data_IF_029120464652
#
_entry.id   IF_029120464652
#
_cell.length_a   1.000
_cell.length_b   1.000
_cell.length_c   1.000
_cell.angle_alpha   90.00
_cell.angle_beta   90.00
_cell.angle_gamma   90.00
#
_symmetry.space_group_name_H-M   'P 1'
#
loop_
_entity.id
_entity.type
_entity.pdbx_description
1 polymer ?
#
# COMPACT_ATOMS: atom_id res chain seq x y z
N UNK A 1 8.93 4.66 6.74
CA UNK A 1 9.64 4.43 5.58
C UNK A 1 10.02 5.96 4.75
N UNK A 2 11.30 6.17 4.57
CA UNK A 2 11.90 7.11 3.96
C UNK A 2 12.15 6.68 2.50
N UNK A 3 10.27 7.66 1.91
CA UNK A 3 10.87 7.88 -0.11
C UNK A 3 11.65 8.89 -0.57
N UNK A 4 12.04 9.79 0.49
CA UNK A 4 12.88 10.60 -0.37
C UNK A 4 14.18 9.99 -0.40
N UNK A 5 14.80 8.40 -0.02
CA UNK A 5 15.81 8.09 -0.17
C UNK A 5 15.42 6.95 -1.68
N UNK A 6 14.35 6.82 -2.16
CA UNK A 6 13.97 6.18 -3.43
C UNK A 6 14.73 6.13 -4.46
N UNK A 7 15.87 5.61 -4.92
CA UNK A 7 16.64 5.96 -6.46
C UNK A 7 16.13 5.61 -7.51
N UNK A 8 14.95 4.49 -7.48
CA UNK A 8 14.41 4.02 -8.51
C UNK A 8 12.99 3.87 -8.64
N UNK A 9 12.36 3.87 -9.22
CA UNK A 9 10.81 3.27 -9.23
C UNK A 9 10.90 1.35 -9.44
N UNK A 10 10.51 0.62 -8.49
CA UNK A 10 10.38 -0.69 -8.25
C UNK A 10 8.92 -1.11 -9.14
N UNK A 11 8.93 -1.31 -10.35
CA UNK A 11 7.62 -1.84 -10.86
C UNK A 11 7.46 -3.26 -11.31
N UNK A 12 8.46 -4.10 -10.72
CA UNK A 12 8.60 -5.58 -11.43
C UNK A 12 8.26 -6.19 -9.75
N UNK A 13 8.25 -7.39 -10.12
CA UNK A 13 7.42 -8.28 -8.60
C UNK A 13 6.24 -8.26 -8.71
N UNK A 14 6.65 -8.11 -6.94
CA UNK A 14 4.93 -7.98 -6.57
C UNK A 14 4.51 -6.26 -6.81
N UNK A 15 5.56 -5.64 -6.71
CA UNK A 15 4.60 -4.34 -7.33
C UNK A 15 4.08 -3.85 -8.72
N UNK A 16 3.77 -5.13 -9.84
CA UNK A 16 3.43 -5.52 -11.16
C UNK A 16 1.78 -5.09 -10.60
N UNK A 17 1.30 -5.91 -9.41
CA UNK A 17 0.08 -6.39 -9.26
C UNK A 17 -0.48 -5.57 -8.31
N UNK A 18 -0.02 -3.93 -7.37
CA UNK A 18 -0.32 -3.77 -6.08
C UNK A 18 0.82 -2.46 -6.43
N UNK A 19 0.77 -1.27 -5.69
CA UNK A 19 1.77 -0.08 -5.47
C UNK A 19 2.00 -0.60 -4.19
N UNK A 20 1.43 -1.23 -3.70
CA UNK A 20 1.76 -1.14 -1.70
C UNK A 20 1.50 -2.52 -1.39
N UNK A 21 2.51 -3.41 -2.16
CA UNK A 21 2.32 -4.72 -1.45
C UNK A 21 2.97 -5.49 -0.47
N UNK A 22 3.57 -4.36 0.32
CA UNK A 22 3.62 -4.56 1.87
C UNK A 22 2.76 -4.30 2.56
N UNK A 23 1.96 -2.83 2.34
CA UNK A 23 0.70 -3.49 3.33
C UNK A 23 -0.62 -3.94 3.34
N UNK A 24 -0.46 -4.45 1.95
CA UNK A 24 -1.36 -5.81 1.25
C UNK A 24 -0.94 -6.96 2.14
N UNK A 25 0.54 -6.91 2.30
CA UNK A 25 1.01 -8.29 3.42
C UNK A 25 0.55 -8.22 4.57
N UNK A 26 0.40 -6.61 5.06
CA UNK A 26 0.02 -6.78 6.83
C UNK A 26 -0.99 -6.83 6.83
N UNK A 27 -2.24 -6.40 5.95
CA UNK A 27 -3.63 -6.69 6.25
C UNK A 27 -4.10 -8.40 5.76
N UNK A 28 -3.41 -9.25 5.33
CA UNK A 28 -2.97 -10.78 4.97
C UNK A 28 -2.55 -11.38 6.38
N UNK A 29 -1.65 -10.95 6.74
CA UNK A 29 -1.23 -10.99 8.39
C UNK A 29 -2.41 -10.60 9.64
N UNK A 30 -3.04 -9.62 9.31
CA UNK A 30 -4.27 -9.57 10.02
C UNK A 30 -5.26 -9.84 10.16
N UNK A 31 -5.70 -10.25 9.14
CA UNK A 31 -6.18 -11.04 8.30
C UNK A 31 -6.91 -12.70 9.12
N UNK A 32 -5.10 -13.33 9.01
CA UNK A 32 -4.87 -14.57 10.03
C UNK A 32 -4.61 -14.33 11.25
N UNK A 33 -4.47 -13.35 11.55
CA UNK A 33 -4.68 -13.10 13.19
C UNK A 33 -6.12 -12.89 13.67
N UNK A 34 -6.76 -12.65 13.24
CA UNK A 34 -8.68 -12.36 12.99
C UNK A 34 -8.54 -13.66 13.27
N UNK A 35 -8.60 -14.38 12.37
CA UNK A 35 -9.04 -15.50 11.86
C UNK A 35 -8.57 -16.83 13.65
N UNK A 36 -7.70 -16.56 13.83
CA UNK A 36 -6.90 -17.22 15.16
C UNK A 36 -7.60 -16.42 16.39
N UNK A 37 -7.64 -15.58 16.22
CA UNK A 37 -8.76 -15.21 17.96
C UNK A 37 -10.19 -15.48 17.78
N UNK A 38 -10.62 -16.22 16.56
CA UNK A 38 -12.22 -16.52 16.61
C UNK A 38 -12.82 -15.87 16.88
N UNK A 39 -13.09 -14.32 16.89
CA UNK A 39 -13.93 -13.48 16.90
C UNK A 39 -14.08 -12.28 15.97
N UNK A 40 -15.51 -12.11 15.30
CA UNK A 40 -15.63 -11.38 14.87
C UNK A 40 -15.38 -9.71 14.86
N UNK A 41 -14.93 -9.71 16.44
CA UNK A 41 -14.33 -7.97 16.30
C UNK A 41 -13.47 -7.17 15.48
N UNK A 42 -12.16 -8.18 15.14
CA UNK A 42 -11.34 -7.24 14.55
C UNK A 42 -11.16 -7.38 13.26
N UNK A 43 -12.35 -8.04 12.81
CA UNK A 43 -13.20 -7.99 10.98
C UNK A 43 -13.10 -5.93 11.12
N UNK A 44 -13.92 -5.21 11.76
CA UNK A 44 -14.16 -4.09 11.70
C UNK A 44 -13.19 -3.28 11.57
N UNK A 45 -11.39 -3.64 12.30
CA UNK A 45 -10.78 -2.79 12.35
C UNK A 45 -9.97 -2.96 10.97
N UNK A 46 -10.56 -3.91 10.37
CA UNK A 46 -9.69 -4.26 8.92
C UNK A 46 -9.88 -2.87 7.88
N UNK A 47 -11.07 -2.54 7.67
CA UNK A 47 -11.35 -1.35 6.76
C UNK A 47 -10.75 0.02 7.21
N UNK A 48 -10.75 -0.28 9.17
CA UNK A 48 -10.55 1.15 9.52
C UNK A 48 -8.71 1.29 9.23
N UNK A 49 -8.40 0.14 9.55
CA UNK A 49 -6.35 -0.34 8.87
C UNK A 49 -6.47 0.15 7.78
N UNK A 50 -7.21 0.06 6.73
CA UNK A 50 -6.64 0.13 5.62
C UNK A 50 -7.53 2.03 4.94
N UNK A 51 -8.04 2.43 5.60
CA UNK A 51 -8.41 3.96 5.75
C UNK A 51 -7.17 4.91 5.99
N UNK A 52 -6.82 4.61 7.38
CA UNK A 52 -5.59 5.26 8.49
C UNK A 52 -4.80 5.04 7.52
N UNK A 53 -3.95 3.85 7.01
CA UNK A 53 -2.78 3.67 5.95
C UNK A 53 -2.82 4.76 4.72
N UNK A 54 -4.10 3.85 4.05
CA UNK A 54 -4.28 5.04 2.70
C UNK A 54 -4.30 6.33 2.54
N UNK A 55 -4.43 7.12 3.79
CA UNK A 55 -4.73 8.65 4.12
C UNK A 55 -3.08 9.42 3.99
N UNK A 56 -2.77 8.57 5.79
CA UNK A 56 -1.76 8.93 6.45
C UNK A 56 -0.36 8.34 5.81
N UNK A 57 -0.48 7.04 5.08
CA UNK A 57 1.12 6.75 4.18
C UNK A 57 1.13 6.44 3.06
N UNK A 58 0.39 6.29 2.22
CA UNK A 58 0.04 6.00 1.29
C UNK A 58 0.12 7.22 0.35
N UNK A 59 -0.90 8.62 0.40
CA UNK A 59 -1.11 9.70 -0.55
C UNK A 59 0.10 10.40 -0.38
N UNK A 60 0.93 10.85 0.89
CA UNK A 60 1.94 11.35 1.17
C UNK A 60 3.02 10.52 0.61
N UNK A 61 3.06 9.54 0.60
CA UNK A 61 4.40 8.38 -0.27
C UNK A 61 4.13 9.12 -1.36
N UNK A 62 3.02 8.53 -1.99
CA UNK A 62 2.45 8.45 -3.95
C UNK A 62 2.47 10.37 -4.24
N UNK A 63 2.44 11.00 -3.30
CA UNK A 63 2.90 12.63 -3.98
C UNK A 63 4.52 13.29 -3.87
N UNK A 64 5.26 12.46 -3.06
CA UNK A 64 6.73 12.19 -2.93
C UNK A 64 6.82 11.69 -4.12
N UNK A 65 6.35 10.74 -4.23
CA UNK A 65 7.01 9.45 -5.82
C UNK A 65 7.01 10.34 -7.05
N UNK A 66 5.48 10.87 -7.10
CA UNK A 66 4.60 11.77 -8.20
C UNK A 66 5.54 13.07 -8.53
N UNK A 67 6.23 14.15 -7.49
CA UNK A 67 6.90 14.81 -7.45
C UNK A 67 8.32 14.65 -7.90
N UNK A 68 9.01 13.21 -7.71
CA UNK A 68 10.36 12.65 -7.70
C UNK A 68 10.42 12.48 -9.29
N UNK A 69 9.63 11.46 -9.68
CA UNK A 69 9.64 10.38 -10.77
C UNK A 69 8.69 11.16 -11.91
N UNK A 70 7.86 12.19 -11.57
CA UNK A 70 6.81 12.47 -13.06
C UNK A 70 6.11 11.90 -13.38
N UNK A 71 6.18 12.05 -14.82
CA UNK A 71 5.40 11.27 -15.52
C UNK A 71 5.49 9.69 -15.43
N UNK A 72 6.93 9.15 -15.11
CA UNK A 72 7.36 7.71 -15.15
C UNK A 72 6.29 7.09 -13.93
N UNK A 73 5.91 7.81 -12.83
CA UNK A 73 5.13 7.46 -11.75
C UNK A 73 3.65 7.36 -11.85
N UNK A 74 3.13 8.65 -12.60
CA UNK A 74 1.74 8.58 -13.36
C UNK A 74 1.74 7.71 -14.06
N UNK A 75 2.41 7.27 -15.36
CA UNK A 75 1.70 5.71 -15.88
C UNK A 75 2.19 4.56 -15.25
N UNK A 76 2.90 4.56 -14.46
CA UNK A 76 2.49 3.53 -13.09
C UNK A 76 1.86 3.67 -12.64
N UNK A 77 0.90 4.76 -12.41
CA UNK A 77 -0.27 4.63 -11.70
C UNK A 77 -1.33 4.95 -11.98
N UNK A 78 -1.06 4.97 -13.50
CA UNK A 78 -2.41 4.28 -14.37
C UNK A 78 -2.77 2.69 -14.99
N UNK A 79 -1.27 1.94 -14.83
CA UNK A 79 -0.93 0.76 -15.22
C UNK A 79 -1.24 0.15 -13.80
N UNK A 80 -1.16 0.53 -12.62
CA UNK A 80 -1.23 -0.77 -10.74
C UNK A 80 -2.16 -0.38 -10.15
N UNK A 81 -3.22 -0.40 -9.43
CA UNK A 81 -4.03 0.01 -8.65
C UNK A 81 -2.94 0.16 -7.11
N UNK A 82 -3.83 1.21 -6.37
CA UNK A 82 -3.17 1.05 -4.97
C UNK A 82 -3.83 0.08 -3.64
N UNK A 83 -4.68 -0.18 -4.11
CA UNK A 83 -4.89 -2.11 -3.45
C UNK A 83 -5.60 -2.64 -4.41
N UNK A 84 -5.03 -3.77 -4.81
CA UNK A 84 -5.26 -4.87 -5.64
C UNK A 84 -5.85 -4.39 -7.14
#
# INVERSE_FOLDING_TARGET
IHPENTKQLVTTGTYRFTRNPMYVGLLFLLIGWTILLGSLSPILMLPVFIWIITIEQIIPEEKILEQKFGQKYLDYKNAVNRWI
#
